data_IF_548878047560
#
_entry.id   IF_548878047560
#
_cell.length_a   1.000
_cell.length_b   1.000
_cell.length_c   1.000
_cell.angle_alpha   90.00
_cell.angle_beta   90.00
_cell.angle_gamma   90.00
#
_symmetry.space_group_name_H-M   'P 1'
#
loop_
_entity.id
_entity.type
_entity.pdbx_description
1 polymer ?
#
# COMPACT_ATOMS: atom_id res chain seq x y z
N UNK A 1 10.65 29.57 29.49
CA UNK A 1 9.62 28.50 29.14
C UNK A 1 10.00 28.39 27.49
N UNK A 2 10.11 27.30 27.41
CA UNK A 2 10.01 26.44 25.68
C UNK A 2 8.70 26.73 24.71
N UNK A 3 8.67 27.59 24.15
CA UNK A 3 7.66 27.61 23.52
C UNK A 3 7.07 26.23 23.10
N UNK A 4 5.98 26.13 23.33
CA UNK A 4 4.98 24.58 23.19
C UNK A 4 4.51 24.56 21.58
N UNK A 5 4.98 25.59 20.83
CA UNK A 5 4.54 25.34 19.27
C UNK A 5 6.32 25.06 18.63
N UNK A 6 7.36 24.84 19.35
CA UNK A 6 8.46 24.45 18.74
C UNK A 6 8.77 22.99 18.74
N UNK A 7 9.68 22.36 17.75
CA UNK A 7 9.44 21.43 17.98
C UNK A 7 11.43 20.92 17.23
N UNK A 8 12.21 19.93 17.68
CA UNK A 8 12.96 19.72 17.35
C UNK A 8 13.23 19.00 15.64
N UNK A 9 12.03 18.52 15.62
CA UNK A 9 11.84 17.46 13.89
C UNK A 9 10.11 17.32 14.16
N UNK A 10 9.85 18.34 12.97
CA UNK A 10 8.68 18.30 12.36
C UNK A 10 8.39 17.25 11.01
N UNK A 11 7.52 16.36 11.49
CA UNK A 11 7.61 14.79 10.51
C UNK A 11 5.91 15.22 9.97
N UNK A 12 5.98 15.35 8.34
CA UNK A 12 4.95 15.22 7.06
C UNK A 12 4.63 13.78 6.62
N UNK A 13 3.71 13.10 7.02
CA UNK A 13 3.18 12.27 7.25
C UNK A 13 3.46 11.19 8.08
N UNK A 14 3.08 9.70 8.20
CA UNK A 14 3.03 9.04 9.25
C UNK A 14 2.98 7.62 9.05
N UNK A 15 4.02 7.36 7.50
CA UNK A 15 4.57 6.52 7.13
C UNK A 15 5.44 5.09 8.17
N UNK A 16 5.96 4.18 7.32
CA UNK A 16 7.25 4.21 7.74
C UNK A 16 8.99 4.54 8.18
N UNK A 17 8.81 5.63 7.03
CA UNK A 17 9.94 6.61 7.12
C UNK A 17 9.69 7.41 7.85
N UNK A 18 8.77 7.98 8.24
CA UNK A 18 8.30 9.09 8.98
C UNK A 18 8.67 8.13 10.61
N UNK A 19 7.97 7.12 10.93
CA UNK A 19 8.35 6.52 12.03
C UNK A 19 9.87 6.09 12.59
N UNK A 20 10.64 5.67 11.64
CA UNK A 20 11.66 5.62 11.29
C UNK A 20 12.69 6.64 12.00
N UNK A 21 12.35 8.02 11.40
CA UNK A 21 13.18 9.01 11.68
C UNK A 21 12.40 9.78 12.91
N UNK A 22 11.40 9.50 13.59
CA UNK A 22 10.52 10.36 14.88
C UNK A 22 11.43 9.43 16.29
N UNK A 23 11.59 7.71 15.82
CA UNK A 23 11.75 6.96 16.93
C UNK A 23 13.27 7.84 17.05
N UNK A 24 13.99 7.82 16.07
CA UNK A 24 15.59 7.99 16.21
C UNK A 24 15.60 9.89 16.84
N UNK A 25 14.91 10.44 16.59
CA UNK A 25 14.86 11.88 16.98
C UNK A 25 14.74 11.44 18.51
N UNK A 26 13.89 11.19 18.84
CA UNK A 26 13.60 10.38 20.16
C UNK A 26 14.63 10.15 21.26
N UNK A 27 14.70 8.71 20.28
CA UNK A 27 15.66 8.36 21.27
C UNK A 27 17.60 9.19 21.14
N UNK A 28 17.23 10.62 20.71
CA UNK A 28 18.32 11.49 20.93
C UNK A 28 17.92 12.76 21.84
N UNK A 29 16.95 12.76 22.58
CA UNK A 29 16.08 13.04 23.18
C UNK A 29 15.51 14.68 22.43
N UNK A 30 14.85 14.02 21.15
CA UNK A 30 14.41 15.07 20.64
C UNK A 30 13.07 15.16 20.82
N UNK A 31 12.42 16.64 20.72
CA UNK A 31 10.69 16.72 20.50
C UNK A 31 10.18 16.54 18.95
N UNK A 32 9.36 16.13 18.77
CA UNK A 32 8.90 15.53 17.48
C UNK A 32 7.93 15.95 17.65
N UNK A 33 6.99 16.49 16.61
CA UNK A 33 5.54 16.91 16.40
C UNK A 33 5.59 15.91 14.75
N UNK A 34 4.21 15.06 14.49
CA UNK A 34 4.20 14.71 13.27
C UNK A 34 2.83 14.92 12.38
N UNK A 35 2.31 15.04 11.34
CA UNK A 35 1.39 15.97 10.63
C UNK A 35 0.99 14.70 9.85
N UNK A 36 -0.81 14.10 10.22
CA UNK A 36 -1.46 13.24 9.02
C UNK A 36 -2.41 13.99 8.93
N UNK A 37 -2.78 13.95 7.55
CA UNK A 37 -3.82 14.16 6.89
C UNK A 37 -4.57 13.16 6.55
N UNK A 38 -4.41 11.92 6.78
CA UNK A 38 -5.50 10.47 6.63
C UNK A 38 -5.52 9.44 7.60
N UNK A 39 -4.99 8.08 7.27
CA UNK A 39 -4.94 7.51 8.36
C UNK A 39 -3.61 7.22 8.82
N UNK A 40 -3.65 6.97 10.24
CA UNK A 40 -1.75 6.87 10.20
C UNK A 40 -1.57 5.17 10.21
N UNK A 41 0.10 5.52 10.24
CA UNK A 41 0.44 4.31 9.34
C UNK A 41 1.23 4.18 7.81
N UNK A 42 0.54 4.89 6.90
CA UNK A 42 0.97 5.52 5.85
C UNK A 42 0.71 4.10 4.90
N UNK A 43 1.15 4.06 3.92
CA UNK A 43 0.65 2.99 2.61
C UNK A 43 0.98 1.64 3.16
N UNK A 44 2.14 0.84 3.55
CA UNK A 44 2.70 -0.25 4.01
C UNK A 44 1.66 -1.33 4.67
N UNK A 45 0.79 -0.43 6.25
CA UNK A 45 -0.04 -0.64 6.94
C UNK A 45 -1.33 -0.82 5.87
N UNK A 46 -1.85 0.59 5.50
CA UNK A 46 -3.18 0.22 5.56
C UNK A 46 -3.40 -0.08 3.86
N UNK A 47 -2.83 -0.11 2.86
CA UNK A 47 -3.01 -0.26 1.45
C UNK A 47 -2.02 -0.95 0.59
N UNK A 48 -1.11 -1.32 1.42
CA UNK A 48 -0.10 -2.10 0.24
C UNK A 48 0.39 -3.23 0.93
N UNK A 49 1.73 -3.25 1.67
CA UNK A 49 1.70 -4.80 1.79
C UNK A 49 1.89 -5.66 2.53
N UNK A 50 0.84 -5.36 4.01
CA UNK A 50 0.32 -5.59 4.95
C UNK A 50 -1.31 -6.39 4.60
N UNK A 51 -1.87 -5.28 3.92
CA UNK A 51 -3.16 -6.07 3.10
C UNK A 51 -3.18 -7.03 1.59
N UNK A 52 -1.88 -6.57 1.44
CA UNK A 52 -1.32 -7.52 -0.13
C UNK A 52 -0.90 -9.01 -0.06
N UNK A 53 -0.11 -9.00 1.23
CA UNK A 53 0.45 -10.03 1.55
C UNK A 53 -0.58 -11.13 2.59
N UNK A 54 -1.48 -10.38 3.27
CA UNK A 54 -2.60 -11.00 3.62
C UNK A 54 -3.60 -11.68 2.91
N UNK A 55 -3.78 -11.23 1.70
CA UNK A 55 -4.94 -11.96 0.81
C UNK A 55 -4.05 -12.65 -0.02
N UNK A 56 -2.40 -12.53 -0.32
CA UNK A 56 -1.92 -13.23 -1.41
C UNK A 56 -1.55 -14.85 -0.69
N UNK A 57 -1.18 -14.53 0.93
CA UNK A 57 -1.30 -16.02 1.51
C UNK A 57 -2.70 -16.84 1.49
N UNK A 58 -3.57 -15.96 1.96
CA UNK A 58 -5.33 -16.73 1.18
C UNK A 58 -5.15 -17.51 0.40
N UNK A 59 -4.79 -16.85 -1.22
CA UNK A 59 -4.69 -17.02 -2.41
C UNK A 59 -3.95 -18.32 -2.66
N UNK A 60 -2.82 -18.42 -1.57
CA UNK A 60 -1.70 -19.55 -1.66
C UNK A 60 -2.47 -20.45 -1.21
N UNK A 61 -2.75 -20.72 -0.27
CA UNK A 61 -3.13 -21.48 0.64
C UNK A 61 -5.02 -22.35 -0.74
N UNK A 62 -5.23 -21.38 -1.23
CA UNK A 62 -6.14 -21.99 -1.95
C UNK A 62 -5.80 -22.97 -3.18
N UNK A 63 -4.28 -21.85 -3.70
CA UNK A 63 -3.83 -22.92 -5.06
C UNK A 63 -2.85 -23.88 -5.20
N UNK A 64 -2.87 -23.92 -3.13
CA UNK A 64 -1.82 -25.25 -2.88
C UNK A 64 -2.57 -26.44 -2.53
N UNK A 65 -3.85 -25.87 -2.27
CA UNK A 65 -4.79 -26.69 -2.26
C UNK A 65 -5.51 -27.40 -3.19
N UNK A 66 -5.83 -27.10 -4.04
CA UNK A 66 -6.29 -27.16 -5.75
C UNK A 66 -4.94 -27.78 -6.30
N UNK A 67 -3.23 -27.43 -6.19
CA UNK A 67 -2.85 -28.45 -6.68
C UNK A 67 -2.07 -29.92 -5.86
N UNK A 68 -3.14 -30.08 -5.06
CA UNK A 68 -2.66 -31.08 -4.45
C UNK A 68 -2.70 -32.38 -5.09
N UNK A 69 -3.16 -32.92 -5.80
CA UNK A 69 -3.27 -33.80 -6.97
C UNK A 69 -1.35 -34.29 -7.37
N UNK A 70 -0.82 -33.45 -7.59
CA UNK A 70 0.67 -33.54 -7.59
C UNK A 70 0.88 -34.37 -6.80
N UNK A 71 1.12 -34.90 -5.53
CA UNK A 71 0.65 -35.78 -4.74
C UNK A 71 -0.14 -37.14 -4.55
N UNK A 72 0.47 -38.37 -5.52
CA UNK A 72 -0.11 -39.61 -5.31
C UNK A 72 -1.26 -39.90 -3.76
N UNK A 73 -1.84 -40.01 -3.97
CA UNK A 73 -3.05 -40.53 -2.41
C UNK A 73 -3.05 -38.85 -1.69
N UNK A 74 -3.52 -37.55 -2.18
CA UNK A 74 -3.30 -36.30 -1.58
C UNK A 74 -4.46 -35.96 -2.58
N UNK A 75 -5.54 -35.94 -1.94
CA UNK A 75 -6.79 -35.09 -2.92
C UNK A 75 -7.21 -33.89 -1.75
N UNK A 76 -7.41 -32.48 -2.66
CA UNK A 76 -8.14 -31.37 -1.26
C UNK A 76 -9.04 -30.82 -2.62
N UNK A 77 -10.02 -30.76 -2.18
CA UNK A 77 -10.93 -29.29 -2.74
C UNK A 77 -11.24 -27.97 -2.30
N UNK A 78 -11.27 -26.80 -2.96
CA UNK A 78 -12.14 -25.85 -2.31
C UNK A 78 -13.19 -25.29 -2.89
N UNK A 79 -13.51 -25.24 -2.08
CA UNK A 79 -15.01 -24.30 -2.52
C UNK A 79 -14.81 -23.22 -2.88
N UNK A 80 -16.25 -22.03 -3.06
CA UNK A 80 -16.37 -21.08 -3.95
C UNK A 80 -15.69 -19.71 -2.39
N UNK A 81 -14.83 -19.07 -3.20
CA UNK A 81 -14.34 -17.54 -2.12
C UNK A 81 -15.50 -17.15 -1.70
N UNK A 82 -15.47 -17.16 0.00
CA UNK A 82 -16.31 -16.15 0.50
C UNK A 82 -15.24 -14.86 0.22
N UNK A 83 -15.40 -14.12 -0.36
CA UNK A 83 -14.90 -12.49 -0.25
C UNK A 83 -14.92 -11.61 0.68
N UNK A 84 -16.66 -11.52 1.33
CA UNK A 84 -16.34 -10.94 2.33
C UNK A 84 -15.82 -10.88 3.25
N UNK A 85 -16.27 -12.10 3.76
CA UNK A 85 -14.97 -12.64 5.35
C UNK A 85 -13.56 -12.74 5.00
N UNK A 86 -12.92 -13.35 4.09
CA UNK A 86 -11.27 -12.86 3.68
C UNK A 86 -11.41 -11.60 3.66
N UNK A 87 -12.02 -10.14 3.09
CA UNK A 87 -11.93 -9.05 3.48
C UNK A 87 -11.89 -8.27 4.70
N UNK A 88 -12.91 -8.69 5.62
CA UNK A 88 -13.30 -8.44 6.78
C UNK A 88 -11.69 -9.16 7.75
N UNK A 89 -11.23 -10.02 7.38
CA UNK A 89 -10.60 -11.02 8.33
C UNK A 89 -8.88 -10.21 7.47
N UNK A 90 -8.75 -9.36 6.79
CA UNK A 90 -7.68 -8.60 6.39
C UNK A 90 -7.79 -7.16 7.14
N UNK A 91 -9.23 -6.96 6.96
CA UNK A 91 -9.39 -5.21 7.03
C UNK A 91 -8.93 -5.50 8.96
N UNK A 92 -9.30 -6.46 10.08
CA UNK A 92 -8.86 -6.78 11.32
C UNK A 92 -7.56 -6.90 11.36
N UNK A 93 -6.89 -7.63 10.67
CA UNK A 93 -5.34 -7.80 10.76
C UNK A 93 -5.07 -6.06 10.34
N UNK A 94 -5.19 -5.49 9.44
CA UNK A 94 -4.39 -4.02 8.91
C UNK A 94 -5.05 -3.47 9.92
N UNK A 95 -6.12 -3.42 10.78
CA UNK A 95 -6.49 -2.28 11.91
C UNK A 95 -5.56 -2.92 13.30
N UNK A 96 -5.53 -3.80 13.77
CA UNK A 96 -5.02 -4.69 14.74
C UNK A 96 -3.32 -4.15 14.80
N UNK A 97 -2.49 -4.01 13.20
CA UNK A 97 -1.13 -4.40 13.30
C UNK A 97 -1.11 -2.08 13.36
N UNK A 98 -2.05 -1.79 12.89
CA UNK A 98 -1.77 -0.06 12.66
C UNK A 98 -1.94 -0.10 14.24
N UNK A 99 -2.85 0.00 15.02
CA UNK A 99 -2.96 0.03 16.70
C UNK A 99 -1.45 -0.47 17.37
N UNK A 100 -1.32 -1.53 17.21
CA UNK A 100 0.14 -2.25 17.38
C UNK A 100 1.11 -1.46 17.56
N UNK A 101 1.19 -1.14 16.22
CA UNK A 101 2.92 -0.75 15.59
C UNK A 101 2.87 0.62 15.14
N UNK A 102 1.59 1.74 15.40
CA UNK A 102 1.56 2.96 14.98
C UNK A 102 0.87 3.86 16.36
N UNK A 103 -0.30 3.37 16.68
CA UNK A 103 -1.09 4.35 17.60
C UNK A 103 -0.29 4.27 18.25
N UNK A 104 -0.19 3.25 19.44
CA UNK A 104 0.07 2.97 20.40
C UNK A 104 2.04 3.02 20.64
N UNK A 105 2.76 2.87 19.43
CA UNK A 105 4.08 3.59 19.32
C UNK A 105 4.14 5.47 19.73
N UNK A 106 3.06 6.10 18.91
CA UNK A 106 2.72 7.27 18.86
C UNK A 106 2.62 7.87 20.78
N UNK A 107 1.70 7.19 21.25
CA UNK A 107 1.60 7.53 22.69
C UNK A 107 2.28 7.02 23.16
N UNK A 108 3.34 6.09 23.51
CA UNK A 108 4.45 5.45 24.21
C UNK A 108 5.65 6.43 24.04
N UNK A 109 6.09 6.97 23.07
CA UNK A 109 6.72 8.12 22.63
C UNK A 109 7.00 9.51 23.00
N UNK A 110 5.39 9.87 22.83
CA UNK A 110 4.38 10.96 23.64
C UNK A 110 4.61 12.12 22.22
N UNK A 111 4.92 11.60 21.16
CA UNK A 111 4.73 12.80 19.93
C UNK A 111 3.19 13.42 20.02
N UNK A 112 3.78 15.01 19.49
CA UNK A 112 2.77 15.59 19.31
C UNK A 112 2.29 15.11 17.98
N UNK A 113 1.30 14.33 17.97
CA UNK A 113 0.27 14.20 16.69
C UNK A 113 -0.17 15.15 16.05
N UNK A 114 -0.64 15.80 15.07
CA UNK A 114 -1.65 16.83 14.82
C UNK A 114 -2.42 16.43 13.36
N UNK A 115 -3.63 15.89 13.49
CA UNK A 115 -4.46 15.79 11.96
C UNK A 115 -4.67 16.99 11.28
N UNK A 116 -4.14 16.71 10.42
CA UNK A 116 -4.56 18.32 8.95
C UNK A 116 -3.36 17.86 8.01
N UNK A 117 -3.56 18.64 7.26
CA UNK A 117 -3.32 19.06 5.67
C UNK A 117 -2.29 19.92 5.95
N UNK A 118 -0.10 19.65 6.20
CA UNK A 118 0.51 20.54 6.72
C UNK A 118 0.63 21.30 5.08
N UNK A 119 0.88 22.61 5.31
CA UNK A 119 1.88 23.66 3.90
C UNK A 119 2.99 24.33 4.63
N UNK A 120 4.02 24.16 3.96
CA UNK A 120 4.89 25.38 4.23
C UNK A 120 4.43 27.07 4.23
N UNK A 121 4.85 27.49 5.35
CA UNK A 121 4.22 29.44 5.63
C UNK A 121 5.77 29.44 6.20
N UNK A 122 5.64 31.00 6.71
CA UNK A 122 6.55 31.46 6.97
C UNK A 122 8.02 32.35 5.84
N UNK A 123 8.94 32.38 6.56
CA UNK A 123 10.06 32.36 4.98
C UNK A 123 10.87 31.68 5.02
N UNK A 124 12.01 31.45 4.22
CA UNK A 124 13.20 30.39 4.37
C UNK A 124 13.96 30.71 5.97
N UNK A 125 14.02 32.00 6.41
CA UNK A 125 15.23 31.98 7.74
C UNK A 125 13.85 31.61 8.82
N UNK A 126 12.91 31.55 8.94
CA UNK A 126 12.02 30.92 9.83
C UNK A 126 10.77 30.65 9.26
N UNK A 127 10.64 28.97 8.70
CA UNK A 127 10.46 28.32 7.97
C UNK A 127 9.05 27.63 9.06
N UNK A 128 8.09 27.85 8.89
CA UNK A 128 6.78 27.39 10.14
C UNK A 128 5.95 26.08 9.19
N UNK A 129 5.11 25.46 9.46
CA UNK A 129 3.47 24.16 9.28
C UNK A 129 2.67 25.18 9.53
N UNK A 130 1.86 25.60 8.38
CA UNK A 130 0.55 25.32 8.75
C UNK A 130 -0.36 24.53 8.55
N UNK A 131 -0.96 24.10 9.71
CA UNK A 131 -1.59 23.02 9.64
C UNK A 131 -3.20 23.04 9.88
N UNK A 132 -3.71 22.55 8.36
CA UNK A 132 -5.47 22.45 8.42
C UNK A 132 -6.08 21.75 8.70
N UNK A 133 -6.59 21.21 9.45
CA UNK A 133 -7.74 19.77 10.56
C UNK A 133 -9.10 19.92 9.50
N UNK A 134 -9.92 18.90 9.22
CA UNK A 134 -10.42 18.76 8.68
C UNK A 134 -11.97 19.77 8.76
N UNK A 135 -11.90 19.99 10.25
CA UNK A 135 -13.28 21.32 10.38
C UNK A 135 -13.08 22.79 9.64
N UNK A 136 -11.63 22.04 9.33
CA UNK A 136 -10.96 24.35 9.01
C UNK A 136 -9.98 25.07 10.06
N UNK A 137 -10.01 24.17 10.58
CA UNK A 137 -9.19 24.83 11.92
C UNK A 137 -7.98 24.90 11.43
N UNK A 138 -7.05 26.43 12.27
CA UNK A 138 -5.65 26.20 11.20
C UNK A 138 -4.43 26.22 12.80
N UNK A 139 -3.68 25.49 12.45
CA UNK A 139 -2.69 25.74 13.76
C UNK A 139 -1.11 26.44 12.87
N UNK A 140 -0.83 26.43 13.53
CA UNK A 140 0.65 26.56 12.91
C UNK A 140 2.20 26.07 14.01
N UNK A 141 2.80 25.40 13.38
CA UNK A 141 4.38 24.91 14.10
C UNK A 141 5.39 24.68 14.02
N UNK A 142 6.14 25.52 14.19
CA UNK A 142 7.56 25.75 14.18
C UNK A 142 8.75 24.55 14.53
N UNK A 143 9.46 23.88 13.62
CA UNK A 143 10.69 23.48 13.88
C UNK A 143 12.03 23.10 13.31
N UNK A 144 13.25 23.25 14.15
CA UNK A 144 14.74 23.33 13.49
C UNK A 144 15.26 22.41 12.51
N UNK A 145 14.10 20.97 12.25
CA UNK A 145 14.43 20.32 10.96
C UNK A 145 12.89 19.82 10.43
N UNK A 146 12.29 19.95 9.26
CA UNK A 146 11.58 19.15 8.38
C UNK A 146 11.48 18.17 7.77
N UNK A 147 10.92 17.13 8.29
CA UNK A 147 10.51 15.68 6.90
C UNK A 147 9.67 15.74 6.25
N UNK A 148 9.84 15.57 4.97
CA UNK A 148 9.10 15.65 3.77
C UNK A 148 8.61 13.96 3.37
N UNK A 149 7.54 13.19 4.00
CA UNK A 149 7.59 11.89 4.20
C UNK A 149 5.80 11.61 3.88
N UNK A 150 5.70 12.18 2.77
CA UNK A 150 4.34 11.99 2.27
C UNK A 150 3.42 11.21 1.42
N UNK A 151 4.63 9.84 1.20
CA UNK A 151 4.62 8.79 0.54
C UNK A 151 3.85 9.16 -1.28
N UNK A 152 3.45 7.87 -1.17
CA UNK A 152 3.01 7.99 -3.10
C UNK A 152 1.76 7.65 -3.42
N UNK A 153 0.96 7.76 -4.23
CA UNK A 153 -0.09 7.45 -4.60
C UNK A 153 -0.32 6.19 -5.86
N UNK A 154 -0.86 5.12 -6.36
CA UNK A 154 -1.21 4.77 -7.64
C UNK A 154 -1.53 6.07 -8.76
N UNK A 155 -0.25 6.01 -9.87
CA UNK A 155 -0.46 6.52 -11.00
C UNK A 155 -0.75 5.67 -12.03
N UNK A 156 -2.30 6.46 -12.26
CA UNK A 156 -3.26 6.29 -13.10
C UNK A 156 -2.49 6.49 -14.98
N UNK A 157 -2.30 5.51 -15.89
CA UNK A 157 -1.73 5.89 -16.80
C UNK A 157 -2.28 6.92 -17.87
N UNK A 158 -2.45 7.81 -18.88
CA UNK A 158 -3.03 8.49 -19.84
C UNK A 158 -3.50 7.62 -20.73
N UNK A 159 -4.59 6.89 -20.53
CA UNK A 159 -5.38 5.93 -21.96
C UNK A 159 -6.38 6.59 -22.44
N UNK A 160 -6.84 6.71 -23.43
CA UNK A 160 -7.95 7.43 -23.47
C UNK A 160 -9.27 6.79 -23.38
N UNK A 161 -10.00 7.31 -22.97
CA UNK A 161 -11.24 6.35 -22.10
C UNK A 161 -11.10 5.77 -21.09
N UNK A 162 -10.12 6.31 -20.13
CA UNK A 162 -9.87 5.00 -18.99
C UNK A 162 -11.16 6.29 -17.81
N UNK A 163 -10.59 7.55 -17.85
CA UNK A 163 -11.23 8.16 -17.19
C UNK A 163 -13.15 7.85 -17.47
N UNK A 164 -13.42 7.18 -18.67
CA UNK A 164 -14.79 6.83 -18.44
C UNK A 164 -15.55 5.25 -18.10
N UNK A 165 -14.77 4.87 -17.66
CA UNK A 165 -15.16 3.64 -17.19
C UNK A 165 -14.43 3.20 -15.54
N UNK A 166 -15.02 2.49 -14.69
CA UNK A 166 -14.73 2.10 -13.67
C UNK A 166 -13.95 0.96 -13.34
N UNK A 167 -12.18 1.72 -13.10
CA UNK A 167 -11.35 1.08 -13.36
C UNK A 167 -10.95 0.90 -11.64
N UNK A 168 -10.29 -0.57 -11.53
CA UNK A 168 -9.53 -0.34 -10.30
C UNK A 168 -7.91 -0.07 -10.23
N UNK A 169 -7.59 0.03 -8.80
CA UNK A 169 -5.99 0.91 -8.53
C UNK A 169 -5.91 -0.66 -7.44
N UNK A 170 -4.68 -0.78 -7.55
CA UNK A 170 -4.30 -1.73 -6.35
C UNK A 170 -4.75 -1.86 -4.54
N UNK A 171 -4.87 -0.63 -5.02
CA UNK A 171 -5.93 -0.20 -3.33
C UNK A 171 -7.18 -0.59 -3.56
N UNK A 172 -8.33 -0.21 -4.24
CA UNK A 172 -9.60 -0.80 -4.48
C UNK A 172 -9.66 -1.93 -4.83
N UNK A 173 -9.01 -2.56 -5.53
CA UNK A 173 -9.04 -3.96 -6.11
C UNK A 173 -8.45 -5.09 -4.83
N UNK A 174 -8.35 -4.67 -4.09
CA UNK A 174 -7.89 -5.17 -2.63
C UNK A 174 -8.89 -5.13 -1.51
N UNK A 175 -10.40 -4.20 -1.80
CA UNK A 175 -11.26 -4.00 -1.12
C UNK A 175 -12.39 -4.81 -1.72
N UNK A 176 -12.51 -5.57 -3.31
CA UNK A 176 -13.64 -5.96 -3.71
C UNK A 176 -14.53 -7.09 -2.97
N UNK A 177 -15.71 -7.20 -2.91
CA UNK A 177 -16.47 -7.78 -2.28
C UNK A 177 -16.92 -9.24 -2.89
N UNK A 178 -16.15 -9.46 -4.20
CA UNK A 178 -16.82 -10.36 -4.86
C UNK A 178 -15.40 -10.43 -6.07
N UNK A 179 -15.09 -11.92 -6.12
CA UNK A 179 -13.92 -12.55 -7.16
C UNK A 179 -14.48 -11.67 -8.38
N UNK A 180 -14.05 -10.98 -9.26
CA UNK A 180 -14.53 -10.55 -10.43
C UNK A 180 -14.32 -11.59 -11.74
N UNK A 181 -15.23 -11.72 -12.32
CA UNK A 181 -15.21 -13.14 -13.52
C UNK A 181 -13.41 -13.19 -14.43
N UNK A 182 -13.35 -12.11 -14.79
CA UNK A 182 -12.25 -11.37 -15.58
C UNK A 182 -11.60 -10.41 -14.90
N UNK A 183 -10.36 -10.23 -15.56
CA UNK A 183 -9.36 -9.25 -14.84
C UNK A 183 -8.21 -8.81 -15.70
N UNK A 184 -8.31 -7.40 -16.14
CA UNK A 184 -7.40 -6.64 -17.08
C UNK A 184 -6.28 -6.32 -16.18
N UNK A 185 -5.53 -6.22 -15.92
CA UNK A 185 -4.05 -5.46 -15.20
C UNK A 185 -3.32 -4.75 -15.91
N UNK A 186 -3.23 -3.72 -16.06
CA UNK A 186 -2.38 -2.32 -16.90
C UNK A 186 -0.82 -2.79 -16.24
N UNK A 187 0.03 -2.88 -16.50
CA UNK A 187 1.02 -3.00 -16.16
C UNK A 187 2.13 -4.02 -15.42
N UNK A 188 3.21 -4.58 -15.73
CA UNK A 188 4.35 -5.19 -15.32
C UNK A 188 5.43 -5.39 -14.27
N UNK A 189 5.03 -4.55 -13.43
CA UNK A 189 5.98 -4.07 -12.44
C UNK A 189 5.32 -5.06 -11.20
N UNK A 190 6.11 -5.01 -9.77
CA UNK A 190 5.55 -5.85 -8.61
C UNK A 190 4.38 -5.79 -8.20
N UNK A 191 3.79 -4.73 -8.27
CA UNK A 191 2.57 -4.35 -7.84
C UNK A 191 1.13 -5.37 -8.79
N UNK A 192 1.51 -4.86 -10.10
CA UNK A 192 0.51 -5.80 -11.20
C UNK A 192 0.64 -6.96 -10.98
N UNK A 193 2.15 -7.86 -10.80
CA UNK A 193 2.32 -9.37 -10.64
C UNK A 193 1.19 -10.01 -9.69
N UNK A 194 1.67 -9.39 -8.13
CA UNK A 194 0.74 -9.45 -7.30
C UNK A 194 -0.27 -9.51 -7.26
N UNK A 195 -1.33 -8.55 -7.92
CA UNK A 195 -2.70 -8.56 -7.92
C UNK A 195 -2.91 -9.24 -9.35
N UNK A 196 -2.13 -9.81 -10.32
CA UNK A 196 -2.50 -10.72 -11.47
C UNK A 196 -2.83 -12.13 -10.80
N UNK A 197 -1.45 -12.07 -9.59
CA UNK A 197 -1.43 -14.10 -9.51
C UNK A 197 -2.43 -13.99 -8.18
N UNK A 198 -2.89 -12.55 -7.32
CA UNK A 198 -3.87 -13.19 -6.34
C UNK A 198 -5.17 -13.53 -7.01
N UNK A 199 -5.66 -12.33 -8.22
CA UNK A 199 -6.90 -13.00 -8.81
C UNK A 199 -6.81 -13.98 -9.17
N UNK A 200 -6.15 -14.38 -10.16
CA UNK A 200 -5.83 -15.66 -10.58
C UNK A 200 -6.00 -16.74 -9.55
N UNK A 201 -5.42 -16.89 -8.61
CA UNK A 201 -5.67 -17.78 -7.83
C UNK A 201 -6.48 -17.97 -6.96
N UNK A 202 -7.71 -16.66 -6.86
CA UNK A 202 -8.91 -16.47 -5.92
C UNK A 202 -10.13 -17.36 -7.38
N UNK A 203 -9.62 -17.49 -8.82
CA UNK A 203 -10.50 -17.85 -9.46
C UNK A 203 -11.12 -16.85 -10.51
N UNK A 204 -10.16 -15.97 -10.83
CA UNK A 204 -10.33 -14.66 -11.86
C UNK A 204 -9.92 -15.53 -13.95
N UNK A 205 -10.02 -15.25 -14.44
CA UNK A 205 -9.44 -15.17 -15.87
C UNK A 205 -8.68 -13.91 -15.85
N UNK A 206 -7.38 -14.08 -15.45
CA UNK A 206 -6.52 -12.91 -15.34
C UNK A 206 -5.99 -12.69 -16.86
N UNK A 207 -5.55 -11.84 -16.87
CA UNK A 207 -4.33 -11.12 -18.35
C UNK A 207 -4.09 -9.54 -18.04
N UNK A 208 -2.63 -9.68 -18.37
CA UNK A 208 -1.65 -8.75 -18.07
C UNK A 208 -1.05 -8.25 -19.18
N UNK A 209 -1.54 -6.83 -19.00
CA UNK A 209 -0.61 -5.66 -20.12
C UNK A 209 0.53 -5.45 -19.68
N UNK A 210 1.93 -5.36 -20.48
CA UNK A 210 2.95 -5.62 -20.17
C UNK A 210 3.68 -4.88 -21.19
N UNK A 211 3.96 -3.37 -21.28
CA UNK A 211 5.11 -2.44 -22.17
C UNK A 211 6.33 -3.17 -23.17
N UNK A 212 6.75 -4.14 -21.68
CA UNK A 212 7.79 -4.64 -22.25
C UNK A 212 7.93 -6.01 -21.57
N UNK A 213 9.03 -6.49 -20.54
CA UNK A 213 8.95 -7.72 -20.11
C UNK A 213 8.69 -7.50 -18.55
N UNK A 214 8.03 -8.45 -17.73
CA UNK A 214 7.69 -8.56 -16.57
C UNK A 214 8.80 -8.12 -15.56
N UNK A 215 8.75 -7.56 -14.43
CA UNK A 215 9.59 -7.23 -13.84
C UNK A 215 11.17 -6.52 -14.23
N UNK A 216 10.83 -5.19 -15.52
CA UNK A 216 11.35 -5.25 -16.40
C UNK A 216 12.85 -4.23 -16.04
N UNK A 217 12.73 -4.25 -14.62
CA UNK A 217 13.89 -3.64 -13.73
C UNK A 217 14.75 -4.36 -13.23
N UNK A 218 14.43 -5.99 -13.14
CA UNK A 218 15.71 -7.20 -12.85
C UNK A 218 16.32 -7.82 -13.76
N UNK A 219 16.47 -8.94 -13.59
CA UNK A 219 17.47 -9.41 -14.47
C UNK A 219 16.95 -10.41 -15.86
N UNK A 220 16.80 -10.68 -16.79
CA UNK A 220 16.13 -11.35 -17.66
C UNK A 220 15.55 -12.82 -17.41
N UNK A 221 16.33 -13.63 -16.52
CA UNK A 221 16.34 -14.61 -15.93
C UNK A 221 14.74 -14.63 -15.16
N UNK A 222 14.47 -13.55 -14.60
CA UNK A 222 14.03 -13.13 -13.26
C UNK A 222 12.83 -13.44 -14.05
N UNK A 223 12.41 -12.34 -15.22
CA UNK A 223 11.29 -11.79 -15.93
C UNK A 223 11.21 -13.40 -16.61
N UNK A 224 11.96 -14.10 -17.45
CA UNK A 224 11.58 -15.73 -18.17
C UNK A 224 11.04 -15.83 -16.93
N UNK A 225 11.43 -16.55 -15.78
CA UNK A 225 10.84 -17.17 -14.87
C UNK A 225 9.63 -16.79 -14.48
N UNK A 226 9.24 -15.60 -14.30
CA UNK A 226 8.03 -15.08 -13.81
C UNK A 226 6.80 -15.77 -14.85
N UNK A 227 6.98 -15.43 -15.83
CA UNK A 227 6.79 -15.66 -17.26
C UNK A 227 6.28 -17.30 -17.44
N UNK A 228 7.09 -17.89 -17.17
CA UNK A 228 6.87 -19.80 -16.79
C UNK A 228 5.77 -19.90 -15.93
N UNK A 229 6.25 -19.43 -14.67
CA UNK A 229 5.04 -19.21 -13.73
C UNK A 229 3.61 -19.22 -13.93
N UNK A 230 3.62 -17.52 -14.37
CA UNK A 230 2.28 -17.65 -15.28
C UNK A 230 1.60 -17.82 -16.10
N UNK A 231 2.16 -18.75 -16.73
CA UNK A 231 2.08 -19.45 -17.93
C UNK A 231 1.16 -20.75 -17.37
N UNK A 232 2.04 -21.65 -16.13
CA UNK A 232 1.17 -22.20 -15.68
C UNK A 232 0.23 -22.16 -14.63
N UNK A 233 0.43 -21.35 -14.32
CA UNK A 233 -1.39 -20.42 -13.60
C UNK A 233 -2.60 -19.96 -14.43
N UNK A 234 -2.13 -20.02 -15.52
CA UNK A 234 -2.96 -20.02 -16.63
C UNK A 234 -3.36 -18.20 -16.71
N UNK A 235 -2.05 -17.69 -16.23
CA UNK A 235 -2.29 -15.88 -16.34
C UNK A 235 -1.37 -15.62 -17.98
N UNK A 236 -2.87 -14.76 -18.61
CA UNK A 236 -2.32 -14.50 -19.66
C UNK A 236 -1.15 -13.29 -19.84
N UNK A 237 -0.31 -13.55 -20.36
CA UNK A 237 0.66 -12.00 -20.50
C UNK A 237 0.68 -11.58 -21.76
N UNK A 238 0.02 -10.13 -21.87
CA UNK A 238 0.64 -9.68 -23.31
C UNK A 238 1.49 -8.47 -23.30
N UNK A 239 2.52 -8.67 -23.79
CA UNK A 239 3.89 -7.85 -24.14
C UNK A 239 4.02 -6.82 -25.14
N UNK A 240 4.95 -5.93 -25.21
CA UNK A 240 4.61 -4.84 -26.04
C UNK A 240 3.11 -3.97 -26.11
N UNK A 241 2.82 -4.26 -25.38
CA UNK A 241 1.08 -3.80 -25.40
C UNK A 241 1.20 -2.32 -24.67
N UNK A 242 0.65 -1.94 -25.72
CA UNK A 242 0.24 0.26 -25.47
C UNK A 242 -1.19 0.25 -25.42
N UNK A 243 -1.68 0.45 -24.48
CA UNK A 243 -3.49 0.49 -24.48
C UNK A 243 -3.59 2.34 -25.09
N UNK A 244 -4.25 1.97 -25.85
CA UNK A 244 -4.74 3.66 -26.62
C UNK A 244 -6.31 3.56 -26.42
#
# INVERSE_FOLDING_TARGET
MEDPTSFDLAVIGSGAGSFAAAIRASQLGKRVVMVERGVIGGTCVNTGCVPSKALLAAADARHVALNSGRFPGISASTGRVDMPALIEGKRALVEGMRAEKYEDLIASYGWDLRAGTAAFAGTTADPRLEITAADGTRSTVGAAHYLIATGSTPTIPAVDGLAGVDYLTSTSAMELEAVPESLLVLGGGYVALEQAQLFARLGSEVTVLARSRLASKEEPEVSKALQEVFADEAIRVVRHAVPT
#
